data_IF_648749791200
#
_entry.id   IF_648749791200
#
_cell.length_a   1.000
_cell.length_b   1.000
_cell.length_c   1.000
_cell.angle_alpha   90.00
_cell.angle_beta   90.00
_cell.angle_gamma   90.00
#
_symmetry.space_group_name_H-M   'P 1'
#
loop_
_entity.id
_entity.type
_entity.pdbx_description
1 polymer ?
#
# COMPACT_ATOMS: atom_id res chain seq x y z
N UNK A 1 -7.40 15.51 9.31
CA UNK A 1 -6.36 15.04 9.30
C UNK A 1 -6.13 14.25 8.98
N UNK A 2 -5.39 13.51 7.42
CA UNK A 2 -5.17 12.97 6.88
C UNK A 2 -4.18 11.72 7.63
N UNK A 3 -4.20 10.35 8.08
CA UNK A 3 -3.60 9.73 8.80
C UNK A 3 -2.39 9.60 8.43
N UNK A 4 -0.85 10.11 8.16
CA UNK A 4 -0.06 9.69 7.66
C UNK A 4 0.67 8.03 8.19
N UNK A 5 0.65 7.50 6.88
CA UNK A 5 0.99 5.66 6.75
C UNK A 5 2.37 5.71 6.39
N UNK A 6 2.98 5.39 7.43
CA UNK A 6 4.80 4.97 6.81
C UNK A 6 4.74 3.39 6.07
N UNK A 7 5.67 3.77 4.77
CA UNK A 7 5.80 2.59 4.20
C UNK A 7 7.06 1.88 4.16
N UNK A 8 6.77 0.40 4.40
CA UNK A 8 7.98 -0.42 4.32
C UNK A 8 7.80 -1.35 2.86
N UNK A 9 9.15 -1.06 2.23
CA UNK A 9 9.46 -1.73 1.42
C UNK A 9 10.39 -3.25 1.03
N UNK A 10 9.06 -4.44 0.71
CA UNK A 10 10.54 -5.71 0.41
C UNK A 10 10.00 -5.80 -0.37
N UNK A 11 11.05 -7.11 -1.17
CA UNK A 11 11.38 -7.41 -2.26
C UNK A 11 10.52 -8.71 -2.53
N UNK A 12 9.97 -8.74 -3.72
CA UNK A 12 8.86 -9.94 -3.47
C UNK A 12 9.90 -10.88 -4.98
N UNK A 13 9.45 -12.64 -4.10
CA UNK A 13 10.16 -13.81 -4.51
C UNK A 13 9.22 -14.41 -5.30
N UNK A 14 9.16 -14.87 -6.61
CA UNK A 14 8.50 -15.92 -6.85
C UNK A 14 9.04 -17.33 -7.34
N UNK A 15 8.16 -18.08 -6.90
CA UNK A 15 8.86 -20.00 -7.00
C UNK A 15 8.59 -20.28 -8.56
N UNK A 16 7.08 -20.01 -8.45
CA UNK A 16 6.89 -19.97 -9.66
C UNK A 16 6.62 -19.33 -10.77
N UNK A 17 6.38 -19.43 -12.44
CA UNK A 17 6.71 -18.72 -13.24
C UNK A 17 5.27 -18.22 -13.43
N UNK A 18 4.11 -18.93 -13.49
CA UNK A 18 2.56 -19.36 -13.60
C UNK A 18 2.01 -18.06 -12.10
N UNK A 19 2.29 -18.44 -10.81
CA UNK A 19 2.00 -17.40 -9.46
C UNK A 19 2.78 -15.67 -10.52
N UNK A 20 3.79 -16.10 -10.48
CA UNK A 20 4.16 -14.81 -11.29
C UNK A 20 3.35 -14.15 -12.05
N UNK A 21 3.13 -14.74 -13.53
CA UNK A 21 2.01 -14.35 -14.80
C UNK A 21 0.45 -13.99 -13.86
N UNK A 22 0.11 -14.92 -13.54
CA UNK A 22 -1.25 -14.69 -13.13
C UNK A 22 -1.04 -12.86 -11.98
N UNK A 23 0.08 -12.71 -11.67
CA UNK A 23 0.30 -11.67 -10.03
C UNK A 23 0.33 -10.95 -11.81
N UNK A 24 1.18 -10.62 -12.54
CA UNK A 24 1.33 -9.66 -13.95
C UNK A 24 -0.13 -9.09 -14.56
N UNK A 25 -1.00 -10.06 -14.50
CA UNK A 25 -2.19 -10.16 -15.43
C UNK A 25 -3.23 -9.26 -14.21
N UNK A 26 -3.52 -9.43 -13.12
CA UNK A 26 -4.01 -8.79 -12.08
C UNK A 26 -3.36 -7.33 -12.00
N UNK A 27 -2.14 -7.60 -11.72
CA UNK A 27 -1.57 -5.80 -11.69
C UNK A 27 -1.95 -4.90 -13.21
N UNK A 28 -2.26 -5.40 -14.41
CA UNK A 28 -2.52 -4.85 -15.39
C UNK A 28 -4.44 -4.67 -15.27
N UNK A 29 -5.06 -5.47 -15.21
CA UNK A 29 -6.39 -5.49 -14.56
C UNK A 29 -6.77 -3.92 -13.76
N UNK A 30 -5.83 -4.30 -12.34
CA UNK A 30 -6.00 -3.30 -12.04
C UNK A 30 -5.67 -1.54 -12.18
N UNK A 31 -4.52 -1.80 -12.87
CA UNK A 31 -3.91 -0.10 -13.53
C UNK A 31 -5.56 0.02 -14.43
N UNK A 32 -6.11 -0.55 -15.54
CA UNK A 32 -7.03 -0.44 -16.37
C UNK A 32 -8.05 0.34 -15.46
N UNK A 33 -8.21 -0.41 -14.46
CA UNK A 33 -9.21 -0.48 -13.37
C UNK A 33 -8.85 1.37 -12.55
N UNK A 34 -8.38 1.91 -12.53
CA UNK A 34 -7.98 3.06 -11.64
C UNK A 34 -8.48 3.98 -12.80
N UNK A 35 -7.66 3.99 -14.78
CA UNK A 35 -8.17 4.83 -15.24
C UNK A 35 -9.28 4.83 -15.68
N UNK A 36 -9.85 3.44 -15.67
CA UNK A 36 -11.56 3.77 -15.74
C UNK A 36 -12.29 4.46 -14.85
N UNK A 37 -12.06 4.20 -13.48
CA UNK A 37 -12.91 5.15 -12.13
C UNK A 37 -12.52 5.97 -12.65
N UNK A 38 -11.29 5.92 -12.74
CA UNK A 38 -10.82 8.55 -12.64
C UNK A 38 -11.58 8.63 -14.40
N UNK A 39 -11.92 7.66 -15.04
CA UNK A 39 -13.35 8.35 -16.02
C UNK A 39 -14.23 8.64 -15.76
N UNK A 40 -15.19 7.58 -14.82
CA UNK A 40 -16.00 7.60 -14.49
C UNK A 40 -16.55 8.48 -13.04
N UNK A 41 -15.71 8.83 -12.40
CA UNK A 41 -14.87 9.98 -11.21
C UNK A 41 -15.64 11.60 -12.38
N UNK A 42 -14.66 11.56 -13.03
CA UNK A 42 -15.28 12.38 -14.07
C UNK A 42 -15.98 12.60 -14.46
N UNK A 43 -16.58 11.89 -14.94
CA UNK A 43 -18.49 12.19 -15.14
C UNK A 43 -19.40 12.13 -14.28
N UNK A 44 -19.05 12.48 -13.08
CA UNK A 44 -19.56 12.69 -11.99
C UNK A 44 -21.08 11.02 -11.60
N UNK A 45 -20.14 10.31 -11.98
CA UNK A 45 -20.66 8.76 -10.94
C UNK A 45 -20.68 8.49 -10.04
N UNK A 46 -21.66 8.16 -9.07
CA UNK A 46 -21.29 7.67 -8.19
C UNK A 46 -20.53 6.44 -7.69
N UNK A 47 -19.91 7.07 -6.67
CA UNK A 47 -18.74 6.02 -5.92
C UNK A 47 -19.26 4.50 -6.01
N UNK A 48 -20.26 4.38 -5.58
CA UNK A 48 -21.11 2.83 -5.06
C UNK A 48 -20.91 1.95 -7.04
N UNK A 49 -21.95 3.02 -7.46
CA UNK A 49 -22.01 2.62 -8.73
C UNK A 49 -20.29 2.53 -9.80
N UNK A 50 -19.09 3.05 -9.48
CA UNK A 50 -17.95 2.60 -9.91
C UNK A 50 -17.58 1.84 -9.29
N UNK A 51 -17.55 1.20 -7.91
CA UNK A 51 -17.11 0.03 -7.47
C UNK A 51 -17.92 -1.01 -8.34
N UNK A 52 -19.09 -1.05 -8.68
CA UNK A 52 -20.02 -2.03 -9.05
C UNK A 52 -19.46 -2.59 -10.46
N UNK A 53 -19.14 -1.74 -11.37
CA UNK A 53 -18.57 -1.32 -12.51
C UNK A 53 -17.32 -1.95 -12.68
N UNK A 54 -16.33 -1.78 -11.89
CA UNK A 54 -14.85 -2.29 -11.82
C UNK A 54 -15.02 -3.37 -11.39
N UNK A 55 -15.55 -4.28 -10.35
CA UNK A 55 -16.31 -5.56 -10.04
C UNK A 55 -16.90 -6.07 -11.40
N UNK A 56 -17.45 -5.72 -11.65
CA UNK A 56 -18.69 -6.85 -12.58
C UNK A 56 -17.59 -6.73 -14.21
N UNK A 57 -16.94 -5.54 -14.42
CA UNK A 57 -16.29 -5.21 -15.88
C UNK A 57 -14.46 -5.90 -15.86
N UNK A 58 -13.81 -5.44 -14.72
CA UNK A 58 -12.35 -5.84 -14.90
C UNK A 58 -12.11 -6.74 -13.83
N UNK A 59 -12.27 -6.72 -12.34
CA UNK A 59 -11.71 -6.73 -11.20
C UNK A 59 -11.93 -7.82 -10.75
N UNK A 60 -13.86 -8.58 -10.75
CA UNK A 60 -14.36 -10.02 -10.27
C UNK A 60 -14.07 -9.71 -8.61
N UNK A 61 -13.59 -8.71 -8.13
CA UNK A 61 -13.72 -8.51 -7.05
C UNK A 61 -13.87 -7.24 -6.05
N UNK A 62 -15.03 -7.25 -5.27
CA UNK A 62 -15.30 -5.67 -4.89
C UNK A 62 -14.25 -4.70 -3.50
N UNK A 63 -13.26 -5.84 -2.96
CA UNK A 63 -12.17 -5.16 -2.59
C UNK A 63 -11.21 -4.46 -3.11
N UNK A 64 -10.95 -4.84 -4.12
CA UNK A 64 -9.79 -4.64 -5.13
C UNK A 64 -10.44 -3.15 -5.88
N UNK A 65 -11.85 -3.67 -6.13
CA UNK A 65 -12.54 -2.63 -7.00
C UNK A 65 -12.57 -1.25 -6.06
N UNK A 66 -12.71 -1.31 -4.88
CA UNK A 66 -12.86 -0.37 -3.98
C UNK A 66 -11.37 0.55 -3.80
N UNK A 67 -10.11 -0.58 -3.72
CA UNK A 67 -9.17 -0.06 -3.86
C UNK A 67 -8.61 0.52 -4.79
N UNK A 68 -9.13 0.50 -6.25
CA UNK A 68 -8.72 0.71 -7.31
C UNK A 68 -9.27 2.47 -7.89
N UNK A 69 -10.59 2.49 -6.34
CA UNK A 69 -11.64 3.79 -6.53
C UNK A 69 -10.64 4.83 -5.50
N UNK A 70 -10.14 4.22 -4.70
CA UNK A 70 -9.21 5.11 -4.04
C UNK A 70 -7.63 5.33 -4.35
N UNK A 71 -7.80 5.01 -5.46
CA UNK A 71 -6.27 4.92 -5.92
C UNK A 71 -6.46 5.96 -6.65
N UNK A 72 -7.69 6.03 -7.70
CA UNK A 72 -7.85 6.78 -8.52
C UNK A 72 -8.57 8.27 -7.70
N UNK A 73 -8.64 8.35 -6.61
CA UNK A 73 -8.80 9.30 -6.25
C UNK A 73 -7.63 10.64 -5.66
N UNK A 74 -6.75 9.60 -6.35
CA UNK A 74 -5.22 10.83 -5.87
C UNK A 74 -4.92 11.34 -7.20
N UNK A 75 -5.91 11.73 -8.36
CA UNK A 75 -5.27 11.92 -9.33
C UNK A 75 -6.63 12.46 -9.95
N UNK A 76 -7.49 12.87 -8.92
CA UNK A 76 -9.04 13.48 -9.44
C UNK A 76 -9.19 14.77 -9.94
N UNK A 77 -7.79 15.71 -9.91
CA UNK A 77 -7.80 17.06 -9.99
C UNK A 77 -6.78 16.43 -12.09
N UNK A 78 -6.94 15.46 -11.95
CA UNK A 78 -5.61 15.42 -13.32
C UNK A 78 -7.01 15.12 -14.49
N UNK A 79 -7.10 16.40 -15.98
CA UNK A 79 -8.40 15.99 -17.14
C UNK A 79 -7.80 14.92 -17.59
N UNK A 80 -7.00 13.72 -17.23
CA UNK A 80 -6.54 12.88 -18.14
C UNK A 80 -5.68 11.76 -17.69
N UNK A 81 -5.72 10.42 -17.07
CA UNK A 81 -5.14 9.19 -16.86
C UNK A 81 -4.86 8.46 -17.44
N UNK A 82 -3.07 8.52 -17.57
CA UNK A 82 -2.72 7.37 -18.64
C UNK A 82 -1.65 6.48 -17.74
N UNK A 83 -1.82 5.65 -17.12
CA UNK A 83 -0.72 4.91 -15.92
C UNK A 83 0.13 4.11 -17.01
N UNK A 84 1.52 4.06 -16.44
CA UNK A 84 2.62 3.63 -17.47
C UNK A 84 3.45 1.85 -17.08
N UNK A 85 3.02 2.13 -16.07
CA UNK A 85 3.41 0.86 -15.05
C UNK A 85 2.15 0.03 -14.46
N UNK A 86 1.93 -1.26 -14.57
CA UNK A 86 1.24 -2.12 -13.92
C UNK A 86 1.11 -1.78 -12.57
N UNK A 87 0.46 -2.26 -11.61
CA UNK A 87 0.41 -1.66 -10.00
C UNK A 87 -1.25 -2.61 -9.33
N UNK A 88 -0.61 -3.15 -7.96
CA UNK A 88 -1.39 -4.05 -7.56
C UNK A 88 -1.83 -3.21 -6.09
N UNK A 89 -2.94 -2.91 -5.52
CA UNK A 89 -3.24 -1.92 -4.31
C UNK A 89 -4.81 -2.82 -3.50
N UNK A 90 -4.24 -3.00 -2.57
CA UNK A 90 -5.24 -3.32 -1.37
C UNK A 90 -5.18 -2.57 -0.40
N UNK A 91 -6.35 -1.83 -0.14
CA UNK A 91 -6.72 -1.37 1.52
C UNK A 91 -6.47 -2.19 2.31
N UNK A 92 -6.24 -1.97 3.58
CA UNK A 92 -6.38 -2.94 4.83
C UNK A 92 -7.96 -2.29 5.71
N UNK A 93 -8.31 -3.52 6.08
CA UNK A 93 -9.72 -3.28 7.29
C UNK A 93 -9.13 -4.17 8.19
N UNK A 94 -9.55 -3.15 9.66
CA UNK A 94 -9.44 -3.87 10.81
C UNK A 94 -9.99 -5.68 11.34
N UNK A 95 -11.03 -5.76 10.38
CA UNK A 95 -11.96 -6.94 10.62
C UNK A 95 -11.43 -8.19 9.75
N UNK A 96 -10.27 -7.54 8.76
CA UNK A 96 -9.74 -8.24 7.64
C UNK A 96 -8.64 -9.28 7.86
N UNK A 97 -8.11 -9.70 9.28
CA UNK A 97 -6.96 -10.24 9.08
C UNK A 97 -5.79 -9.33 8.71
N UNK A 98 -5.88 -7.37 9.12
CA UNK A 98 -4.93 -6.89 8.24
C UNK A 98 -5.50 -6.37 6.81
N UNK A 99 -5.40 -7.17 6.33
CA UNK A 99 -5.66 -7.08 4.62
C UNK A 99 -6.00 -8.16 3.92
N UNK A 100 -7.58 -8.20 3.54
CA UNK A 100 -8.06 -9.30 2.70
C UNK A 100 -7.71 -9.85 1.48
N UNK A 101 -6.84 -9.09 0.83
CA UNK A 101 -6.57 -9.40 -0.73
C UNK A 101 -4.94 -9.72 -0.80
N UNK A 102 -4.18 -9.15 0.03
CA UNK A 102 -2.47 -9.29 0.00
C UNK A 102 -1.61 -9.45 1.51
N UNK A 103 -2.01 -10.40 2.36
CA UNK A 103 -1.96 -10.95 3.44
C UNK A 103 -0.58 -11.09 3.49
N UNK A 104 0.37 -10.68 4.56
CA UNK A 104 1.49 -11.07 5.39
C UNK A 104 1.06 -12.46 6.08
N UNK A 105 1.70 -13.68 5.93
CA UNK A 105 1.11 -14.58 6.70
C UNK A 105 2.63 -14.95 7.61
N UNK A 106 3.93 -14.48 7.75
CA UNK A 106 5.07 -14.23 8.26
C UNK A 106 5.97 -12.76 7.92
N UNK A 107 6.82 -13.24 8.51
CA UNK A 107 7.70 -12.07 8.22
C UNK A 107 8.76 -12.09 6.72
N UNK A 108 8.47 -13.56 5.89
CA UNK A 108 9.19 -13.76 4.72
C UNK A 108 7.89 -13.86 3.92
N UNK A 109 6.80 -14.55 4.31
CA UNK A 109 5.65 -14.90 3.03
C UNK A 109 4.45 -13.83 2.50
N UNK A 110 4.19 -13.97 1.43
CA UNK A 110 2.58 -13.57 1.86
C UNK A 110 1.90 -14.15 0.77
N UNK A 111 0.43 -13.99 0.81
CA UNK A 111 -0.57 -14.52 -0.10
C UNK A 111 -1.45 -13.64 -0.73
N UNK A 112 -1.33 -13.49 -2.19
CA UNK A 112 -1.97 -12.62 -3.06
C UNK A 112 -3.02 -13.25 -3.31
N UNK A 113 -4.15 -12.73 -3.10
CA UNK A 113 -5.61 -12.85 -3.97
C UNK A 113 -5.32 -12.98 -5.68
N UNK A 114 -5.69 -13.75 -6.13
CA UNK A 114 -6.25 -13.31 -8.18
C UNK A 114 -7.47 -14.10 -8.09
N UNK A 115 -7.99 -12.52 -8.61
CA UNK A 115 -9.94 -12.83 -8.89
C UNK A 115 -9.97 -13.72 -9.76
N UNK A 116 -11.00 -14.74 -9.80
CA UNK A 116 -12.00 -15.21 -10.69
C UNK A 116 -13.18 -14.51 -10.93
N UNK A 117 -13.85 -15.00 -12.39
CA UNK A 117 -15.02 -14.42 -12.34
C UNK A 117 -16.32 -15.29 -12.33
N UNK A 118 -15.77 -16.71 -12.04
CA UNK A 118 -16.82 -17.34 -11.18
C UNK A 118 -16.87 -17.32 -9.64
N UNK A 119 -16.25 -16.00 -8.73
CA UNK A 119 -16.18 -16.15 -8.03
C UNK A 119 -15.29 -16.68 -6.53
N UNK A 120 -14.25 -18.02 -7.63
CA UNK A 120 -13.75 -19.04 -6.76
C UNK A 120 -12.08 -18.36 -7.04
N UNK A 121 -11.68 -17.48 -6.17
CA UNK A 121 -10.46 -16.59 -6.50
C UNK A 121 -9.76 -18.05 -5.66
N UNK A 122 -8.27 -17.56 -6.25
CA UNK A 122 -7.04 -18.50 -6.08
C UNK A 122 -6.41 -17.59 -5.38
N UNK A 123 -5.38 -18.36 -4.45
CA UNK A 123 -4.26 -17.45 -3.24
C UNK A 123 -3.15 -17.81 -4.31
N UNK A 124 -2.41 -16.85 -4.80
CA UNK A 124 -0.85 -17.44 -4.99
C UNK A 124 -0.15 -16.89 -3.70
N UNK A 125 1.46 -17.66 -3.64
CA UNK A 125 2.27 -17.68 -2.37
C UNK A 125 3.46 -17.10 -2.66
N UNK A 126 3.90 -15.67 -2.44
CA UNK A 126 5.11 -15.48 -2.50
C UNK A 126 6.09 -15.32 -1.07
N UNK A 127 7.33 -15.01 -1.83
CA UNK A 127 8.13 -14.81 -0.26
C UNK A 127 8.72 -13.19 -0.93
N UNK A 128 8.93 -12.87 0.61
CA UNK A 128 9.26 -11.04 0.86
C UNK A 128 10.24 -11.37 1.54
N UNK A 129 11.35 -10.29 0.81
CA UNK A 129 12.30 -10.17 1.90
C UNK A 129 12.58 -8.44 2.42
N UNK A 130 12.49 -8.08 3.23
CA UNK A 130 12.37 -7.22 4.17
C UNK A 130 14.13 -6.76 4.51
N UNK A 131 13.89 -5.21 4.73
CA UNK A 131 15.34 -5.09 5.51
C UNK A 131 15.52 -5.44 7.17
N UNK A 132 16.54 -6.25 7.51
CA UNK A 132 16.77 -6.65 8.88
C UNK A 132 16.18 -5.47 9.82
N UNK A 133 16.28 -4.21 9.81
CA UNK A 133 15.38 -2.88 10.38
C UNK A 133 14.01 -3.43 11.08
N UNK A 134 13.78 -3.61 9.70
CA UNK A 134 11.70 -3.79 9.85
C UNK A 134 11.07 -5.11 10.26
N UNK A 135 12.29 -6.45 10.41
CA UNK A 135 11.41 -7.53 10.81
C UNK A 135 10.64 -7.46 11.79
N UNK A 136 10.91 -6.68 13.40
CA UNK A 136 10.47 -6.66 14.35
C UNK A 136 9.11 -5.78 14.02
N UNK A 137 8.94 -4.97 13.47
CA UNK A 137 8.10 -4.13 12.56
C UNK A 137 6.99 -5.33 12.34
N UNK A 138 7.38 -5.92 11.09
CA UNK A 138 6.46 -6.79 10.33
C UNK A 138 5.72 -8.33 11.25
N UNK A 139 6.50 -8.67 12.21
CA UNK A 139 6.17 -9.22 13.25
C UNK A 139 5.32 -9.30 14.22
N UNK A 140 5.74 -7.99 14.56
CA UNK A 140 4.13 -7.31 15.36
C UNK A 140 3.11 -7.46 14.47
N UNK A 141 3.21 -6.48 13.22
CA UNK A 141 1.75 -6.49 12.28
C UNK A 141 1.03 -7.52 11.76
N UNK A 142 1.85 -8.60 11.48
CA UNK A 142 1.52 -9.79 11.40
C UNK A 142 0.30 -10.59 12.71
N UNK A 143 1.01 -10.47 13.68
CA UNK A 143 0.94 -10.97 15.15
C UNK A 143 -0.45 -10.52 15.86
N UNK A 144 -0.36 -8.88 15.87
CA UNK A 144 -1.55 -8.13 16.04
C UNK A 144 -2.53 -8.22 15.39
N UNK A 145 -2.52 -8.44 14.19
CA UNK A 145 -3.57 -7.93 12.80
C UNK A 145 -3.87 -7.01 12.87
N UNK A 146 -3.14 -5.84 12.42
CA UNK A 146 -3.52 -4.01 12.49
C UNK A 146 -3.53 -4.56 11.40
N UNK A 147 -4.48 -3.33 10.72
CA UNK A 147 -4.78 -2.80 9.43
C UNK A 147 -3.84 -2.37 9.01
N UNK A 148 -3.35 -2.95 7.57
CA UNK A 148 -2.00 -2.30 6.69
C UNK A 148 -3.05 -2.15 5.17
N UNK A 149 -2.21 -1.27 4.89
CA UNK A 149 -2.40 -1.13 3.47
C UNK A 149 -1.21 -1.74 2.68
N UNK A 150 -1.27 -2.89 1.63
CA UNK A 150 -0.40 -3.18 0.84
C UNK A 150 -0.56 -3.29 -0.66
N UNK A 151 0.94 -2.96 -1.33
CA UNK A 151 0.56 -2.90 -2.60
C UNK A 151 1.87 -3.42 -3.16
N UNK A 152 1.38 -4.00 -4.68
CA UNK A 152 2.54 -4.09 -5.13
C UNK A 152 3.05 -3.67 -6.68
N UNK A 153 4.72 -3.22 -6.98
CA UNK A 153 4.68 -2.07 -7.75
C UNK A 153 5.71 -3.08 -8.64
N UNK A 154 6.08 -2.63 -9.59
CA UNK A 154 7.47 -2.84 -10.76
C UNK A 154 8.55 -1.58 -10.15
N UNK A 155 9.45 -1.85 -10.05
CA UNK A 155 10.75 -0.95 -9.93
C UNK A 155 11.92 -1.43 -10.51
N UNK A 156 12.70 -0.84 -11.44
CA UNK A 156 13.63 -0.95 -12.09
C UNK A 156 13.44 -2.81 -12.09
N UNK A 157 12.81 -3.19 -13.07
CA UNK A 157 12.74 -4.72 -12.94
C UNK A 157 12.68 -5.64 -11.95
N UNK A 158 12.19 -4.93 -11.01
CA UNK A 158 12.00 -6.04 -9.54
C UNK A 158 10.66 -5.69 -8.87
N UNK A 159 10.20 -6.73 -8.18
CA UNK A 159 8.76 -7.05 -7.82
C UNK A 159 8.66 -6.20 -6.26
N UNK A 160 8.18 -5.16 -6.01
CA UNK A 160 8.29 -4.97 -4.59
C UNK A 160 7.06 -4.71 -3.91
N UNK A 161 6.93 -5.20 -2.31
CA UNK A 161 5.79 -5.33 -1.87
C UNK A 161 6.18 -4.08 -0.93
N UNK A 162 5.11 -2.82 -1.31
CA UNK A 162 4.87 -1.97 -0.16
C UNK A 162 3.50 -2.16 0.74
N UNK A 163 3.87 -1.64 2.16
CA UNK A 163 3.12 -1.89 3.27
C UNK A 163 3.08 -0.82 3.86
N UNK A 164 1.77 -0.55 3.95
CA UNK A 164 1.57 0.84 4.69
C UNK A 164 1.21 0.37 5.98
N UNK A 165 1.88 0.60 7.18
CA UNK A 165 1.26 0.39 8.29
C UNK A 165 0.53 1.55 9.48
N UNK A 166 0.27 1.24 10.32
CA UNK A 166 0.12 2.44 11.29
C UNK A 166 0.85 3.28 11.95
N UNK A 167 0.80 3.92 11.84
CA UNK A 167 2.08 4.93 12.51
C UNK A 167 2.72 5.05 13.59
N UNK A 168 1.81 4.57 14.86
CA UNK A 168 2.26 4.03 15.97
C UNK A 168 3.01 2.99 16.27
N UNK A 169 2.98 1.75 15.56
CA UNK A 169 3.87 0.38 15.12
C UNK A 169 4.96 0.89 14.70
N UNK A 170 5.11 1.89 13.29
CA UNK A 170 6.72 2.13 12.85
C UNK A 170 7.23 2.97 13.77
N UNK A 171 6.91 3.71 14.70
CA UNK A 171 7.64 5.04 16.15
C UNK A 171 8.03 4.16 16.88
N UNK A 172 7.38 3.25 17.35
CA UNK A 172 7.60 2.15 18.34
C UNK A 172 8.80 1.26 18.10
N UNK A 173 8.86 0.90 16.92
CA UNK A 173 10.28 0.02 16.58
C UNK A 173 11.47 0.61 16.07
N UNK A 174 10.54 2.16 15.28
CA UNK A 174 11.92 2.43 14.15
C UNK A 174 12.67 3.99 14.88
N UNK A 175 11.74 4.54 15.60
CA UNK A 175 12.16 5.57 16.56
C UNK A 175 13.38 5.41 17.00
N UNK A 176 14.46 6.37 16.22
CA UNK A 176 15.72 5.83 17.25
C UNK A 176 15.59 7.01 18.51
N UNK A 177 15.16 6.54 19.34
CA UNK A 177 15.35 7.12 20.88
C UNK A 177 16.84 7.39 21.06
N UNK A 178 17.73 7.95 20.40
CA UNK A 178 19.05 8.31 20.35
C UNK A 178 19.79 7.98 21.36
N UNK A 179 20.45 6.68 21.78
CA UNK A 179 20.98 6.36 23.33
C UNK A 179 22.39 7.48 23.56
N UNK A 180 21.59 8.29 22.80
CA UNK A 180 22.65 9.96 22.79
C UNK A 180 21.82 10.99 23.15
N UNK A 181 20.77 10.54 23.32
CA UNK A 181 19.41 12.11 23.91
C UNK A 181 20.12 12.33 24.99
N UNK A 182 20.96 13.20 25.07
CA UNK A 182 21.37 14.04 26.32
C UNK A 182 20.13 15.36 25.84
N UNK A 183 19.06 15.86 26.04
CA UNK A 183 18.31 17.18 26.25
C UNK A 183 19.30 18.20 26.77
N UNK A 184 20.09 18.75 25.53
CA UNK A 184 20.93 20.08 25.87
C UNK A 184 19.91 21.14 25.93
N UNK A 185 18.90 21.48 26.41
CA UNK A 185 17.65 22.38 25.98
C UNK A 185 16.87 22.86 25.08
N UNK A 186 17.59 22.51 23.84
CA UNK A 186 17.24 22.46 22.38
C UNK A 186 15.75 21.82 21.93
N UNK A 187 15.12 22.80 21.39
CA UNK A 187 13.77 21.82 20.44
C UNK A 187 14.19 22.62 19.23
N UNK A 188 14.96 21.87 18.38
CA UNK A 188 14.16 22.28 16.64
C UNK A 188 12.81 21.57 16.00
N UNK A 189 12.21 22.61 15.72
CA UNK A 189 11.14 22.25 14.71
C UNK A 189 11.58 22.86 13.24
N UNK A 190 10.41 22.04 12.15
CA UNK A 190 11.45 22.03 11.02
C UNK A 190 9.74 22.35 9.88
N UNK A 191 9.47 23.35 9.09
CA UNK A 191 8.35 23.54 8.29
C UNK A 191 9.58 23.56 7.04
N UNK A 192 8.87 22.60 5.86
CA UNK A 192 8.93 21.88 4.63
C UNK A 192 8.20 22.60 3.71
N UNK A 193 8.36 23.50 2.89
CA UNK A 193 7.82 24.11 1.57
C UNK A 193 8.72 23.53 0.61
N UNK A 194 7.47 23.22 -0.66
CA UNK A 194 8.11 22.93 -1.77
C UNK A 194 9.38 23.83 -2.63
N UNK A 195 9.63 24.58 -1.65
CA UNK A 195 10.99 25.43 -2.39
C UNK A 195 11.79 26.23 -1.44
N UNK A 196 11.65 25.58 0.33
CA UNK A 196 11.97 26.40 1.10
C UNK A 196 12.15 25.32 2.40
N UNK A 197 13.32 25.23 3.45
CA UNK A 197 12.77 24.91 4.21
C UNK A 197 13.48 25.46 5.80
N UNK A 198 12.29 25.81 6.55
CA UNK A 198 12.29 26.54 7.62
C UNK A 198 12.57 25.85 8.59
N UNK A 199 14.02 26.37 9.59
CA UNK A 199 13.97 25.36 11.13
C UNK A 199 14.05 26.75 12.19
N UNK A 200 13.09 26.62 13.41
CA UNK A 200 13.37 27.28 14.11
C UNK A 200 14.03 26.71 15.98
N UNK A 201 14.66 26.64 15.92
CA UNK A 201 15.30 26.39 17.29
C UNK A 201 15.24 27.23 18.54
N UNK A 202 14.38 26.27 19.26
CA UNK A 202 14.04 26.90 20.69
C UNK A 202 15.64 26.64 21.86
N UNK A 203 15.74 27.51 22.38
CA UNK A 203 16.29 26.86 24.30
C UNK A 203 15.11 26.61 24.84
N UNK A 204 15.03 25.53 25.60
CA UNK A 204 14.05 25.50 27.24
C UNK A 204 14.59 26.54 28.21
N UNK A 205 15.67 26.77 28.19
CA UNK A 205 16.18 28.16 29.00
C UNK A 205 15.58 29.67 28.62
#
# INVERSE_FOLDING_TARGET
MEEVRPTIKGKLLFNSLEDKALLFYVMRNFKDAIEYAHSLMRKGIKESEIVKLLTSRILNNAHYSYSALVRARLYKDQPYLKLKKPQLFSVGKGDEKGNRNIRLVSTDVVKIKIPSPTGRHKWIVAKVRFGGRYLEVIRELVNAQFPYGAGIYLKNGRIELHVNIPLELYVKHLSKTSRHYNPRGHVASFDFNSDRICMAIVDKN
#
